data_IF_441838638980
#
_entry.id   IF_441838638980
#
_cell.length_a   1.000
_cell.length_b   1.000
_cell.length_c   1.000
_cell.angle_alpha   90.00
_cell.angle_beta   90.00
_cell.angle_gamma   90.00
#
_symmetry.space_group_name_H-M   'P 1'
#
loop_
_entity.id
_entity.type
_entity.pdbx_description
1 polymer ?
#
# COMPACT_ATOMS: atom_id res chain seq x y z
N UNK A 1 5.76 5.41 5.86
CA UNK A 1 5.02 6.82 5.30
C UNK A 1 4.76 7.23 6.98
N UNK A 2 4.45 8.94 6.84
CA UNK A 2 3.80 8.72 8.04
C UNK A 2 2.80 8.40 8.89
N UNK A 3 2.45 8.63 10.12
CA UNK A 3 0.74 8.48 10.56
C UNK A 3 -0.21 8.67 9.80
N UNK A 4 -1.15 8.22 9.23
CA UNK A 4 -2.01 8.89 8.60
C UNK A 4 -1.78 9.28 7.27
N UNK A 5 -0.96 8.80 7.02
CA UNK A 5 -0.60 8.77 5.16
C UNK A 5 -0.61 7.30 4.43
N UNK A 6 -1.63 7.29 3.84
CA UNK A 6 -1.80 5.96 2.94
C UNK A 6 -1.05 5.95 1.63
N UNK A 7 -0.34 4.43 1.34
CA UNK A 7 0.27 3.39 0.51
C UNK A 7 -0.63 3.61 -0.70
N UNK A 8 -0.96 3.97 -1.81
CA UNK A 8 -1.81 3.20 -2.91
C UNK A 8 -0.92 2.27 -3.56
N UNK A 9 0.23 2.27 -3.71
CA UNK A 9 1.20 1.17 -4.15
C UNK A 9 3.27 1.32 -3.65
N UNK A 10 3.06 0.76 -2.42
CA UNK A 10 4.26 0.90 -1.95
C UNK A 10 5.41 -0.42 -2.28
N UNK A 11 6.38 -0.25 -2.15
CA UNK A 11 7.16 -1.07 -2.02
C UNK A 11 8.12 -1.66 -1.54
N UNK A 12 8.38 -3.16 -0.85
CA UNK A 12 9.17 -3.66 -0.26
C UNK A 12 9.91 -4.44 -0.97
N UNK A 13 11.36 -5.01 -0.18
CA UNK A 13 11.93 -6.51 -0.54
C UNK A 13 11.95 -7.23 0.64
N UNK A 14 12.22 -8.45 0.60
CA UNK A 14 12.36 -9.22 1.67
C UNK A 14 13.08 -10.68 1.13
N UNK A 15 13.96 -10.96 2.05
CA UNK A 15 14.68 -12.34 1.47
C UNK A 15 13.78 -13.34 2.20
N UNK A 16 13.77 -14.20 1.45
CA UNK A 16 13.55 -15.67 1.67
C UNK A 16 13.73 -16.80 1.66
N UNK A 17 14.34 -17.70 2.50
CA UNK A 17 14.71 -18.84 2.33
C UNK A 17 14.31 -20.20 2.17
N UNK A 18 13.63 -20.94 1.34
CA UNK A 18 13.28 -22.17 1.01
C UNK A 18 13.83 -23.07 1.74
N UNK A 19 13.55 -24.39 2.38
CA UNK A 19 14.43 -25.31 2.82
C UNK A 19 15.06 -26.29 2.18
N UNK A 20 14.17 -26.20 1.08
CA UNK A 20 15.03 -26.82 -0.62
C UNK A 20 15.73 -26.03 -1.82
N UNK A 21 15.74 -25.12 -1.51
CA UNK A 21 16.81 -23.70 -2.35
C UNK A 21 16.32 -23.40 -3.18
N UNK A 22 14.84 -23.76 -3.67
CA UNK A 22 13.49 -23.27 -4.61
C UNK A 22 13.08 -21.83 -4.33
N UNK A 23 12.52 -21.19 -5.44
CA UNK A 23 11.26 -19.71 -5.36
C UNK A 23 10.16 -20.72 -4.93
N UNK A 24 9.68 -19.92 -3.84
CA UNK A 24 8.70 -19.70 -3.32
C UNK A 24 7.07 -19.67 -4.11
N UNK A 25 6.22 -20.39 -4.27
CA UNK A 25 5.10 -20.22 -5.13
C UNK A 25 4.67 -18.98 -4.59
N UNK A 26 4.70 -17.60 -5.46
CA UNK A 26 3.96 -16.50 -5.29
C UNK A 26 2.44 -16.36 -5.00
N UNK A 27 2.31 -17.11 -5.76
CA UNK A 27 0.23 -16.63 -5.46
C UNK A 27 -0.04 -17.47 -4.25
N UNK A 28 0.45 -18.30 -3.50
CA UNK A 28 0.10 -18.69 -2.38
C UNK A 28 1.09 -18.02 -1.34
N UNK A 29 1.82 -17.39 -1.52
CA UNK A 29 2.51 -16.71 -0.78
C UNK A 29 1.34 -14.99 -0.73
N UNK A 30 1.21 -14.69 -1.52
CA UNK A 30 0.24 -13.62 -1.87
C UNK A 30 -1.00 -14.00 -1.48
N UNK A 31 -1.81 -14.65 -1.57
CA UNK A 31 -2.90 -14.84 -0.88
C UNK A 31 -3.15 -15.56 0.36
N UNK A 32 -2.08 -16.56 1.55
CA UNK A 32 -2.01 -16.76 2.25
C UNK A 32 -1.57 -15.16 3.33
N UNK A 33 -0.69 -14.50 2.90
CA UNK A 33 -0.89 -13.55 3.81
C UNK A 33 -1.47 -12.45 3.59
N UNK A 34 -2.21 -12.39 2.97
CA UNK A 34 -3.78 -11.24 2.12
C UNK A 34 -4.12 -11.95 3.48
N UNK A 35 -4.74 -13.21 3.03
CA UNK A 35 -5.80 -13.54 4.16
C UNK A 35 -5.43 -13.95 5.56
N UNK A 36 -4.27 -13.88 5.81
CA UNK A 36 -3.53 -13.02 7.21
C UNK A 36 -3.95 -12.07 8.11
N UNK A 37 -3.28 -10.98 7.29
CA UNK A 37 -3.63 -9.79 7.61
C UNK A 37 -5.21 -9.10 7.93
N UNK A 38 -6.22 -10.16 6.77
CA UNK A 38 -7.40 -9.84 6.82
C UNK A 38 -7.65 -9.91 7.97
N UNK A 39 -7.70 -11.32 8.56
CA UNK A 39 -7.72 -12.37 9.89
C UNK A 39 -7.24 -11.48 10.87
N UNK A 40 -6.02 -11.19 10.72
CA UNK A 40 -5.45 -9.95 12.00
C UNK A 40 -6.02 -8.54 12.04
N UNK A 41 -7.01 -8.23 11.34
CA UNK A 41 -7.71 -7.43 11.08
C UNK A 41 -7.07 -5.84 10.34
N UNK A 42 -5.97 -6.10 9.70
CA UNK A 42 -4.79 -5.05 9.07
C UNK A 42 -5.66 -4.68 8.25
N UNK A 43 -5.60 -3.43 7.42
CA UNK A 43 -6.18 -2.91 6.63
C UNK A 43 -5.14 -2.97 5.59
N UNK A 44 -4.26 -3.59 5.36
CA UNK A 44 -2.73 -3.91 4.49
C UNK A 44 -3.38 -5.41 3.31
N UNK A 45 -2.92 -4.63 1.99
CA UNK A 45 -2.82 -5.48 1.00
C UNK A 45 -1.64 -5.90 0.07
N UNK A 46 -0.92 -7.08 0.12
CA UNK A 46 -0.02 -7.42 -1.27
C UNK A 46 -0.39 -7.51 -2.11
N UNK A 47 -0.27 -6.53 -3.25
CA UNK A 47 -0.47 -6.27 -4.72
C UNK A 47 0.06 -7.34 -5.72
N UNK A 48 0.80 -7.24 -5.58
CA UNK A 48 2.10 -8.01 -6.39
C UNK A 48 3.36 -8.37 -5.75
N UNK A 49 3.65 -9.89 -6.12
CA UNK A 49 5.22 -10.25 -5.68
C UNK A 49 6.23 -10.64 -7.21
N UNK A 50 7.25 -10.04 -7.08
CA UNK A 50 8.14 -10.17 -8.05
C UNK A 50 9.69 -10.96 -7.11
N UNK A 51 9.88 -12.27 -8.04
CA UNK A 51 11.54 -12.09 -7.43
C UNK A 51 12.39 -11.10 -8.23
N UNK A 52 13.19 -11.03 -7.44
CA UNK A 52 14.48 -10.10 -8.01
C UNK A 52 15.97 -10.25 -7.97
N UNK A 53 16.54 -9.89 -8.52
CA UNK A 53 18.39 -10.22 -7.72
C UNK A 53 18.45 -9.47 -6.68
N UNK A 54 19.87 -10.02 -6.25
CA UNK A 54 20.57 -9.63 -5.19
C UNK A 54 20.64 -8.07 -5.08
N UNK A 55 20.53 -7.79 -6.36
CA UNK A 55 21.23 -6.25 -6.29
C UNK A 55 20.43 -5.04 -6.60
N UNK A 56 19.10 -5.77 -5.57
CA UNK A 56 17.64 -4.59 -5.98
C UNK A 56 16.99 -4.72 -4.31
N UNK A 57 17.56 -3.13 -4.21
CA UNK A 57 16.84 -2.07 -3.07
C UNK A 57 15.67 -1.69 -3.21
N UNK A 58 14.60 -1.83 -2.76
CA UNK A 58 13.23 -1.40 -2.68
C UNK A 58 13.30 0.28 -2.87
N UNK A 59 14.52 0.71 -1.74
CA UNK A 59 14.46 2.10 -1.32
C UNK A 59 15.74 2.60 -2.43
N UNK A 60 16.80 1.79 -2.45
CA UNK A 60 18.11 2.66 -3.34
C UNK A 60 17.85 2.69 -4.83
N UNK A 61 17.13 1.69 -5.09
CA UNK A 61 16.99 1.27 -6.71
C UNK A 61 15.74 1.68 -7.33
N UNK A 62 14.53 2.94 -6.53
CA UNK A 62 13.52 3.39 -6.34
C UNK A 62 14.15 4.87 -7.52
N UNK A 63 13.79 4.96 -8.80
CA UNK A 63 13.73 6.38 -9.48
C UNK A 63 13.24 7.84 -8.84
N UNK A 64 11.81 7.09 -9.00
CA UNK A 64 11.07 8.38 -7.68
C UNK A 64 9.89 7.51 -7.31
N UNK A 65 9.33 8.83 -6.20
CA UNK A 65 8.27 8.59 -5.68
C UNK A 65 6.77 9.27 -6.21
N UNK A 66 5.60 8.84 -5.90
CA UNK A 66 4.82 10.12 -6.35
C UNK A 66 4.28 9.79 -5.37
N UNK A 67 3.68 11.15 -5.35
CA UNK A 67 2.32 11.51 -4.17
C UNK A 67 1.13 12.10 -4.26
N UNK A 68 -0.21 12.15 -4.14
CA UNK A 68 -1.56 12.43 -4.52
C UNK A 68 -1.69 12.97 -2.80
N UNK A 69 -1.99 14.25 -3.06
CA UNK A 69 -2.83 15.19 -2.15
C UNK A 69 -4.26 14.85 -2.43
N UNK A 70 -5.02 15.20 -1.84
CA UNK A 70 -6.90 15.08 -2.33
C UNK A 70 -7.34 16.32 -1.58
N UNK A 71 -7.82 16.87 -1.78
CA UNK A 71 -8.53 18.39 -1.26
C UNK A 71 -10.11 18.40 -1.79
N UNK A 72 -10.73 18.13 -0.60
CA UNK A 72 -12.42 18.49 -0.81
C UNK A 72 -12.73 19.77 -0.79
N UNK A 73 -13.31 20.30 -1.87
CA UNK A 73 -13.96 21.55 -1.58
C UNK A 73 -15.35 21.76 -2.04
N UNK A 74 -16.30 22.24 -0.94
CA UNK A 74 -17.68 22.44 -1.00
C UNK A 74 -18.28 23.22 -2.17
N UNK A 75 -18.72 23.07 -3.20
CA UNK A 75 -19.74 23.57 -4.21
C UNK A 75 -20.59 24.76 -3.85
N UNK A 76 -20.79 24.64 -2.69
CA UNK A 76 -21.95 26.05 -1.83
C UNK A 76 -21.28 26.13 -0.79
N UNK A 77 -21.55 27.39 -0.51
CA UNK A 77 -21.08 28.17 0.52
C UNK A 77 -22.19 27.78 1.81
N UNK A 78 -21.27 27.30 3.11
CA UNK A 78 -21.52 26.71 4.40
C UNK A 78 -22.31 25.00 3.79
N UNK A 79 -21.63 24.28 2.77
CA UNK A 79 -21.72 22.88 2.79
C UNK A 79 -20.93 21.86 3.79
N UNK A 80 -21.05 21.28 4.55
CA UNK A 80 -20.08 20.48 5.60
C UNK A 80 -20.53 19.27 5.07
N UNK A 81 -21.36 18.94 4.23
CA UNK A 81 -20.97 17.01 3.64
C UNK A 81 -20.35 16.67 2.73
N UNK A 82 -19.73 15.51 3.56
CA UNK A 82 -18.58 14.50 2.90
C UNK A 82 -18.57 14.04 2.11
N UNK A 83 -18.61 13.27 1.22
CA UNK A 83 -19.22 11.91 0.18
C UNK A 83 -17.94 10.98 1.17
N UNK A 84 -19.10 10.20 1.16
CA UNK A 84 -18.44 8.98 2.22
C UNK A 84 -17.18 8.16 1.47
N UNK A 85 -17.31 8.14 0.37
CA UNK A 85 -15.93 7.77 -0.18
C UNK A 85 -14.04 8.45 -0.22
N UNK A 86 -14.85 9.40 0.42
CA UNK A 86 -13.59 10.57 0.46
C UNK A 86 -13.36 10.50 1.60
N UNK A 87 -14.14 10.36 3.25
CA UNK A 87 -13.66 9.85 4.35
C UNK A 87 -12.95 9.15 4.40
N UNK A 88 -11.79 10.09 5.06
CA UNK A 88 -10.09 9.62 5.64
C UNK A 88 -9.30 10.23 4.39
N UNK A 89 -9.98 10.13 3.64
CA UNK A 89 -8.92 10.11 2.05
C UNK A 89 -8.64 11.62 1.75
N UNK A 90 -9.23 12.77 2.14
CA UNK A 90 -9.51 14.30 1.53
C UNK A 90 -8.79 14.81 2.66
N UNK A 91 -8.36 16.18 2.49
CA UNK A 91 -8.73 17.50 3.45
C UNK A 91 -9.50 18.15 2.94
N UNK A 92 -10.85 18.37 4.03
CA UNK A 92 -12.11 18.78 3.59
C UNK A 92 -12.00 20.37 3.86
N UNK A 93 -11.61 20.83 2.70
CA UNK A 93 -11.58 22.99 3.14
C UNK A 93 -12.78 23.18 3.59
N UNK A 94 -13.00 24.04 4.38
CA UNK A 94 -14.29 24.82 5.17
C UNK A 94 -14.23 26.19 5.10
#
# INVERSE_FOLDING_TARGET
>A
TDAGVHALWTSAHVDLEHPAGEIYDIETIMRRSNMYFARCGHEIRLLKILPVTDDIDARRSAKSRDYIYRFAVAKKFNEHRVPIAELGRSWHVR
#
